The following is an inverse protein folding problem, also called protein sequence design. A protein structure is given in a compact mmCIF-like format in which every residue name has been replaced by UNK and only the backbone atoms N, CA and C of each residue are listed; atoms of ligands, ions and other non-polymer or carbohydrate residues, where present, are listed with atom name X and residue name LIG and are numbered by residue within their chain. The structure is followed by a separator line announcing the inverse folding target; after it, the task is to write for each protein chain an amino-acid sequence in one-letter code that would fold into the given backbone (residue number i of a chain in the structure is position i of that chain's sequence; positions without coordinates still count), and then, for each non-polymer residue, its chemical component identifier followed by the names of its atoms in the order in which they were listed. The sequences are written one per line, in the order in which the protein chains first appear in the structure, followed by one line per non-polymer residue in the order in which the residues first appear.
data_IF_571970116014
#
_entry.id   IF_571970116014
#
_cell.length_a   1.000
_cell.length_b   1.000
_cell.length_c   1.000
_cell.angle_alpha   90.00
_cell.angle_beta   90.00
_cell.angle_gamma   90.00
#
_symmetry.space_group_name_H-M   'P 1'
#
loop_
_entity.id
_entity.type
_entity.pdbx_description
1 polymer ?
#
# COMPACT_ATOMS: atom_id res chain seq x y z
N UNK A 1 21.04 0.88 -11.13
CA UNK A 1 20.81 0.91 -9.52
C UNK A 1 21.42 -0.95 -9.21
N UNK A 2 20.37 -1.94 -9.99
CA UNK A 2 21.06 -3.43 -10.05
C UNK A 2 22.76 -3.58 -10.15
N UNK A 3 23.42 -2.77 -11.32
CA UNK A 3 24.30 -3.12 -11.67
C UNK A 3 25.07 -3.08 -10.96
N UNK A 4 24.87 -2.17 -9.81
CA UNK A 4 25.93 -1.26 -8.95
C UNK A 4 25.99 -1.93 -7.56
N UNK A 5 25.44 -3.25 -7.51
CA UNK A 5 25.44 -4.05 -6.04
C UNK A 5 24.81 -5.20 -6.04
N UNK A 6 25.65 -6.58 -7.01
CA UNK A 6 25.49 -7.42 -7.27
C UNK A 6 25.05 -8.49 -5.93
N UNK A 7 25.55 -8.13 -4.74
CA UNK A 7 25.12 -8.84 -2.85
C UNK A 7 23.25 -8.28 -3.26
N UNK A 8 23.07 -7.23 -4.18
CA UNK A 8 21.35 -6.93 -3.77
C UNK A 8 20.65 -7.60 -4.69
N UNK A 9 21.22 -8.42 -5.77
CA UNK A 9 20.67 -9.12 -6.80
C UNK A 9 19.73 -10.71 -5.90
N UNK A 10 20.12 -11.32 -5.22
CA UNK A 10 19.23 -12.19 -4.52
C UNK A 10 18.27 -11.76 -2.89
N UNK A 11 18.12 -10.11 -2.76
CA UNK A 11 17.59 -9.97 -1.78
C UNK A 11 15.95 -10.17 -2.21
N UNK A 12 15.27 -10.95 -1.31
CA UNK A 12 13.50 -10.98 -1.43
C UNK A 12 13.04 -9.55 -1.07
N UNK A 13 13.82 -8.77 -0.82
CA UNK A 13 13.16 -7.30 -0.36
C UNK A 13 13.37 -6.33 -1.57
N UNK A 14 13.94 -6.56 -2.87
CA UNK A 14 14.52 -6.23 -3.64
C UNK A 14 13.30 -6.84 -5.02
N UNK A 15 13.65 -7.52 -5.12
CA UNK A 15 12.49 -8.15 -6.26
C UNK A 15 10.99 -7.84 -5.42
N UNK A 16 10.68 -8.13 -4.34
CA UNK A 16 9.50 -7.37 -3.72
C UNK A 16 9.26 -5.74 -4.10
N UNK A 17 10.00 -4.82 -4.16
CA UNK A 17 10.29 -3.67 -4.17
C UNK A 17 9.79 -3.47 -5.97
N UNK A 18 10.67 -4.26 -6.52
CA UNK A 18 10.49 -3.96 -7.96
C UNK A 18 9.10 -4.45 -8.48
N UNK A 19 8.56 -5.42 -8.00
CA UNK A 19 7.29 -5.92 -7.89
C UNK A 19 6.14 -5.02 -7.97
N UNK A 20 6.20 -4.21 -6.75
CA UNK A 20 5.78 -3.23 -6.36
C UNK A 20 6.02 -1.99 -7.54
N UNK A 21 6.81 -1.51 -8.06
CA UNK A 21 7.22 -0.27 -9.31
C UNK A 21 6.10 -1.23 -10.34
N UNK A 22 5.79 -1.57 -10.30
CA UNK A 22 5.45 -2.14 -11.64
C UNK A 22 3.66 -1.94 -11.60
N UNK A 23 3.28 -1.55 -10.66
CA UNK A 23 1.40 -1.66 -10.06
C UNK A 23 1.11 -0.43 -10.03
N UNK A 24 1.54 0.48 -10.33
CA UNK A 24 2.16 2.04 -9.92
C UNK A 24 1.02 2.57 -10.46
N UNK A 25 0.22 2.12 -11.57
CA UNK A 25 -1.45 2.87 -12.69
C UNK A 25 -2.82 1.72 -12.27
N UNK A 26 -2.79 1.13 -11.48
CA UNK A 26 -3.98 0.09 -11.21
C UNK A 26 -4.54 0.73 -10.07
N UNK A 27 -5.96 1.23 -10.61
CA UNK A 27 -7.05 1.29 -9.29
C UNK A 27 -7.24 -0.28 -8.56
N UNK A 28 -6.97 -0.52 -7.99
CA UNK A 28 -7.30 -1.86 -7.09
C UNK A 28 -8.62 -2.06 -6.99
N UNK A 29 -9.23 -0.58 -6.67
CA UNK A 29 -11.25 -0.83 -5.97
C UNK A 29 -11.79 -1.03 -7.39
N UNK A 30 -11.21 -0.37 -8.46
CA UNK A 30 -12.59 -0.53 -9.66
C UNK A 30 -11.63 -2.00 -9.99
N UNK A 31 -10.82 -2.96 -9.75
CA UNK A 31 -10.56 -4.09 -10.56
C UNK A 31 -10.83 -5.31 -9.17
N UNK A 32 -11.48 -5.05 -7.93
CA UNK A 32 -11.76 -6.16 -7.26
C UNK A 32 -12.96 -6.01 -6.30
N UNK A 33 -14.31 -6.54 -6.84
CA UNK A 33 -15.27 -6.27 -6.48
C UNK A 33 -15.73 -6.75 -4.97
N UNK A 34 -14.79 -7.60 -4.61
CA UNK A 34 -14.83 -7.59 -3.18
C UNK A 34 -14.96 -6.75 -2.38
N UNK A 35 -13.29 -5.70 -2.83
CA UNK A 35 -12.85 -5.11 -1.76
C UNK A 35 -13.75 -4.20 -2.06
N UNK A 36 -13.98 -3.28 -2.82
CA UNK A 36 -15.14 -2.44 -3.22
C UNK A 36 -16.67 -2.52 -2.50
N UNK A 37 -16.74 -3.72 -2.49
CA UNK A 37 -18.03 -4.00 -2.01
C UNK A 37 -17.70 -3.71 -0.27
N UNK A 38 -16.64 -4.30 0.06
CA UNK A 38 -16.98 -4.15 1.50
C UNK A 38 -15.82 -2.62 2.34
N UNK A 39 -15.40 -1.68 1.18
CA UNK A 39 -14.96 -0.17 1.18
C UNK A 39 -16.84 0.41 1.16
N UNK A 40 -17.39 -0.02 0.58
CA UNK A 40 -19.06 0.73 0.13
C UNK A 40 -19.70 0.41 1.81
N UNK A 41 -19.73 -0.96 2.69
CA UNK A 41 -20.59 -1.29 3.53
C UNK A 41 -19.71 -0.48 4.73
N UNK A 42 -18.12 -0.14 4.74
CA UNK A 42 -17.94 0.31 5.67
C UNK A 42 -18.05 2.53 5.22
N UNK A 43 -18.83 2.77 4.49
CA UNK A 43 -18.77 4.05 4.18
C UNK A 43 -17.66 4.72 3.85
N UNK A 44 -16.75 4.05 3.45
CA UNK A 44 -15.07 4.27 3.33
C UNK A 44 -15.34 4.97 1.60
N UNK A 45 -15.04 6.12 1.59
CA UNK A 45 -14.76 7.37 0.49
C UNK A 45 -13.48 6.60 -0.37
N UNK A 46 -13.70 5.99 -1.54
CA UNK A 46 -12.92 5.12 -2.13
C UNK A 46 -12.95 5.63 -4.07
N UNK A 47 -13.52 6.60 -4.63
CA UNK A 47 -13.86 7.24 -5.83
C UNK A 47 -12.87 8.42 -5.84
N UNK A 48 -11.89 8.37 -7.22
CA UNK A 48 -10.95 9.46 -7.04
C UNK A 48 -11.36 10.87 -7.24
N UNK A 49 -13.13 10.73 -8.06
CA UNK A 49 -13.63 11.90 -7.98
C UNK A 49 -14.08 12.80 -6.71
N UNK A 50 -14.44 11.56 -5.46
CA UNK A 50 -14.77 12.34 -4.25
C UNK A 50 -13.27 12.21 -3.83
N UNK A 51 -12.64 12.05 -4.00
CA UNK A 51 -11.42 12.38 -3.11
C UNK A 51 -11.06 13.22 -3.56
N UNK A 52 -10.41 13.73 -4.84
CA UNK A 52 -9.98 14.86 -5.22
C UNK A 52 -10.96 16.42 -4.72
N UNK A 53 -12.26 15.63 -5.00
CA UNK A 53 -13.38 17.44 -4.37
C UNK A 53 -12.91 17.44 -2.77
N UNK A 54 -13.24 16.73 -1.62
CA UNK A 54 -12.56 17.30 -0.75
C UNK A 54 -11.01 17.09 -0.40
N UNK A 55 -9.89 16.76 -1.11
CA UNK A 55 -8.81 16.49 -0.57
C UNK A 55 -8.10 18.20 -0.96
N UNK A 56 -9.60 19.01 -2.01
CA UNK A 56 -8.78 20.56 -2.73
C UNK A 56 -9.60 21.35 -1.44
N UNK A 57 -9.77 20.79 -0.41
CA UNK A 57 -10.86 21.69 0.37
C UNK A 57 -9.69 22.43 1.43
N UNK A 58 -9.55 23.59 1.55
CA UNK A 58 -8.78 24.30 2.60
C UNK A 58 -8.69 23.57 3.87
N UNK A 59 -9.57 23.29 4.50
CA UNK A 59 -9.67 22.28 5.91
C UNK A 59 -9.31 21.60 5.83
N UNK A 60 -9.58 20.53 4.53
CA UNK A 60 -8.65 18.82 4.98
C UNK A 60 -9.76 17.99 5.40
N UNK A 61 -10.62 18.02 5.59
CA UNK A 61 -11.59 17.61 6.74
C UNK A 61 -11.37 15.66 7.12
N UNK A 62 -10.37 15.15 6.29
CA UNK A 62 -10.61 14.11 6.10
C UNK A 62 -9.27 13.69 6.13
N UNK A 63 -9.32 12.25 7.43
CA UNK A 63 -7.71 11.55 6.63
C UNK A 63 -7.69 10.16 5.47
N UNK A 64 -6.63 11.10 4.56
CA UNK A 64 -6.84 10.04 3.47
C UNK A 64 -5.41 8.49 3.65
N UNK A 65 -5.88 7.57 3.52
CA UNK A 65 -5.36 6.54 3.53
C UNK A 65 -4.85 5.81 2.10
N UNK A 66 -3.69 5.97 1.85
CA UNK A 66 -3.22 5.33 0.10
C UNK A 66 -2.14 4.48 0.56
N UNK A 67 -3.24 2.82 0.06
CA UNK A 67 -2.37 1.53 0.24
C UNK A 67 -1.69 1.46 -1.32
N UNK A 68 -0.64 0.80 -1.44
CA UNK A 68 0.07 0.02 -2.48
C UNK A 68 -0.76 -0.96 -2.40
N UNK A 69 -0.84 -2.07 -4.20
CA UNK A 69 -1.07 -3.03 -4.15
C UNK A 69 -0.03 -3.72 -3.17
N UNK A 70 -0.33 -5.09 -3.19
CA UNK A 70 0.65 -6.00 -2.69
C UNK A 70 1.48 -6.86 -3.52
N UNK A 71 2.93 -6.21 -3.10
CA UNK A 71 4.08 -7.08 -3.87
C UNK A 71 4.34 -8.93 -3.15
N UNK A 72 4.08 -9.98 -4.30
CA UNK A 72 4.19 -10.82 -2.92
C UNK A 72 5.40 -11.44 -3.84
N UNK A 73 6.12 -12.42 -2.85
CA UNK A 73 7.18 -13.43 -3.05
C UNK A 73 6.83 -14.42 -4.03
N UNK A 74 7.85 -14.96 -4.80
CA UNK A 74 7.18 -16.32 -5.58
C UNK A 74 6.78 -17.58 -4.87
N UNK A 75 6.98 -17.37 -3.93
CA UNK A 75 6.26 -18.49 -2.72
C UNK A 75 4.78 -17.87 -2.10
N UNK A 76 4.67 -17.42 -2.71
CA UNK A 76 2.95 -16.47 -2.54
C UNK A 76 2.68 -16.88 -0.99
N UNK A 77 3.67 -16.60 -0.20
CA UNK A 77 3.69 -16.69 1.60
C UNK A 77 4.12 -15.63 2.13
N UNK A 78 4.71 -14.41 1.29
CA UNK A 78 4.52 -13.12 2.08
C UNK A 78 4.24 -12.23 1.15
N UNK A 79 3.81 -11.14 1.51
CA UNK A 79 3.70 -9.96 1.09
C UNK A 79 4.38 -8.87 1.70
N UNK A 80 4.52 -7.63 0.43
CA UNK A 80 5.26 -6.42 1.31
C UNK A 80 3.79 -5.13 0.44
N UNK A 81 3.23 -4.27 0.99
CA UNK A 81 2.38 -3.25 1.22
C UNK A 81 3.23 -1.82 1.48
N UNK A 82 3.17 -1.08 1.05
CA UNK A 82 3.56 0.55 1.58
C UNK A 82 2.33 0.90 1.94
N UNK A 83 1.99 2.18 2.96
CA UNK A 83 0.61 2.56 3.46
C UNK A 83 1.57 4.07 3.26
N UNK A 84 0.24 5.14 2.83
CA UNK A 84 0.82 6.22 3.10
C UNK A 84 -0.32 6.87 4.03
N UNK A 85 -0.44 7.40 5.23
CA UNK A 85 -1.30 7.94 6.28
C UNK A 85 -1.50 9.62 5.71
N UNK A 86 -2.35 10.70 5.27
CA UNK A 86 -1.95 11.85 5.25
C UNK A 86 -3.26 12.74 5.82
N UNK A 87 -2.86 13.65 6.50
CA UNK A 87 -3.79 14.89 7.52
C UNK A 87 -4.01 15.58 6.52
N UNK A 88 -4.25 16.63 6.02
CA UNK A 88 -3.50 17.88 5.22
C UNK A 88 -2.64 17.89 3.80
N UNK A 89 -2.46 18.76 3.87
CA UNK A 89 -1.24 19.00 3.00
C UNK A 89 0.72 19.15 3.74
N UNK A 90 0.57 18.73 4.85
CA UNK A 90 1.63 18.91 5.62
C UNK A 90 1.81 17.76 6.55
N UNK A 91 0.96 17.10 7.24
CA UNK A 91 0.82 16.00 8.29
C UNK A 91 0.74 14.82 7.54
N UNK A 92 1.39 13.61 7.45
CA UNK A 92 1.12 12.21 6.71
C UNK A 92 2.67 11.34 7.29
N UNK A 93 2.41 10.29 7.00
CA UNK A 93 3.53 9.31 7.32
C UNK A 93 3.73 8.18 6.30
N UNK A 94 4.50 7.63 5.67
CA UNK A 94 5.17 6.16 5.23
C UNK A 94 5.68 5.52 5.84
N UNK A 95 5.07 3.99 5.35
CA UNK A 95 5.08 3.04 6.15
C UNK A 95 5.94 1.79 4.89
N UNK A 96 6.07 1.02 5.72
CA UNK A 96 6.46 -0.18 4.70
C UNK A 96 6.05 -1.41 5.82
N UNK A 97 4.82 -2.48 4.97
CA UNK A 97 4.52 -3.24 6.00
C UNK A 97 4.72 -4.55 5.03
N UNK A 98 5.14 -5.37 5.69
CA UNK A 98 5.30 -6.96 5.97
C UNK A 98 4.34 -7.84 6.62
N UNK A 99 3.55 -8.20 5.66
CA UNK A 99 2.61 -9.64 5.77
C UNK A 99 3.50 -10.87 5.43
N UNK A 100 2.87 -11.84 6.42
CA UNK A 100 2.85 -13.70 5.94
C UNK A 100 1.81 -14.70 6.36
N UNK A 101 1.83 -15.49 5.33
CA UNK A 101 0.34 -16.37 5.76
C UNK A 101 0.93 -17.58 7.08
N UNK A 102 0.33 -17.35 7.88
CA UNK A 102 0.21 -18.28 8.97
C UNK A 102 -0.22 -19.85 8.58
N UNK A 103 0.07 -20.74 9.15
CA UNK A 103 -0.49 -22.11 9.34
C UNK A 103 -1.87 -22.51 8.69
N UNK A 104 -2.82 -21.33 8.82
CA UNK A 104 -3.72 -21.64 8.63
C UNK A 104 -4.32 -20.79 7.17
N UNK A 105 -3.58 -19.98 6.36
CA UNK A 105 -3.71 -19.09 4.81
C UNK A 105 -4.06 -18.04 5.20
N UNK A 106 -4.31 -17.68 6.79
CA UNK A 106 -4.61 -16.10 6.99
C UNK A 106 -3.46 -15.21 6.74
N UNK A 107 -3.56 -13.98 6.78
CA UNK A 107 -2.27 -13.33 6.41
C UNK A 107 -2.26 -12.63 8.07
N UNK A 108 -0.59 -12.77 8.53
CA UNK A 108 -0.59 -11.72 9.69
C UNK A 108 0.16 -10.95 9.33
N UNK A 109 0.09 -9.49 10.13
CA UNK A 109 1.36 -8.54 10.28
C UNK A 109 2.52 -9.17 10.89
N UNK A 110 3.88 -9.08 10.20
CA UNK A 110 5.08 -9.39 10.44
C UNK A 110 5.80 -8.52 10.92
N UNK A 111 6.16 -7.23 10.34
CA UNK A 111 6.96 -6.01 10.51
C UNK A 111 5.86 -5.00 10.26
N UNK A 112 6.20 -3.50 10.50
CA UNK A 112 6.15 -1.82 10.16
C UNK A 112 7.28 -1.43 10.10
N UNK A 113 7.61 -0.45 9.10
CA UNK A 113 8.60 0.22 9.23
C UNK A 113 8.04 1.62 8.62
N UNK A 114 8.31 2.51 9.49
CA UNK A 114 7.79 3.91 9.10
C UNK A 114 9.30 4.82 8.46
N UNK A 115 8.90 4.89 7.28
CA UNK A 115 9.93 5.33 6.23
C UNK A 115 10.38 6.88 6.48
N UNK A 116 8.85 7.45 6.58
CA UNK A 116 8.99 8.94 6.94
C UNK A 116 7.50 9.27 7.66
N UNK A 117 7.84 10.39 8.48
CA UNK A 117 6.49 10.96 9.45
C UNK A 117 6.74 12.61 8.85
N UNK A 118 5.98 13.41 8.96
CA UNK A 118 6.06 14.94 8.61
C UNK A 118 5.13 15.27 9.81
#
# INVERSE_FOLDING_TARGET
MLEESPQLARDASVELALAAADVRDINVVENCPDLRAWLDSEGIIHDDRSLEAITRLEDWPVAMISISLPALADNGATALLYSYEGYGPLAGGLSSMIYKRDAQGGWVLHRTDHLTIS
#
